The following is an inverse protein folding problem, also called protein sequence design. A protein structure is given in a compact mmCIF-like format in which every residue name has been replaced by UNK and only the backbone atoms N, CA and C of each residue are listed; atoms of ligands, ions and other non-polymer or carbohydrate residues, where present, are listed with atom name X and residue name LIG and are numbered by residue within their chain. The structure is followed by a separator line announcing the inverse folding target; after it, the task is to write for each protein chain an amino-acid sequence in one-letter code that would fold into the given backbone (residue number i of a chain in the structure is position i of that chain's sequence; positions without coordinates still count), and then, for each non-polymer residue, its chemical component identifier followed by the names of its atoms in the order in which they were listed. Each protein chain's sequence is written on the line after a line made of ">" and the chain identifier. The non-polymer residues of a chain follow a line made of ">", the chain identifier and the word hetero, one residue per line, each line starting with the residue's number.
data_IF_456528113387
#
_entry.id   IF_456528113387
#
_cell.length_a   1.000
_cell.length_b   1.000
_cell.length_c   1.000
_cell.angle_alpha   90.00
_cell.angle_beta   90.00
_cell.angle_gamma   90.00
#
_symmetry.space_group_name_H-M   'P 1'
#
loop_
_entity.id
_entity.type
_entity.pdbx_description
1 polymer ?
#
# COMPACT_ATOMS: atom_id res chain seq x y z
N UNK A 1 -61.17 17.75 23.94
CA UNK A 1 -61.25 16.94 25.91
C UNK A 1 -59.73 17.60 25.79
N UNK A 2 -58.96 18.68 26.57
CA UNK A 2 -59.00 18.85 28.03
C UNK A 2 -57.62 18.22 28.04
N UNK A 3 -56.06 18.53 29.02
CA UNK A 3 -56.10 19.66 29.49
C UNK A 3 -54.51 20.06 29.53
N UNK A 4 -54.55 21.25 29.76
CA UNK A 4 -52.94 21.86 30.23
C UNK A 4 -52.56 21.97 31.79
N UNK A 5 -51.86 21.92 32.12
CA UNK A 5 -50.98 22.29 33.41
C UNK A 5 -49.51 21.95 33.64
N UNK A 6 -48.33 22.79 33.56
CA UNK A 6 -47.93 23.71 34.42
C UNK A 6 -47.36 23.88 35.35
N UNK A 7 -45.98 24.19 35.95
CA UNK A 7 -45.69 24.48 37.58
C UNK A 7 -44.56 24.15 37.92
N UNK A 8 -43.30 24.60 37.63
CA UNK A 8 -42.45 25.18 38.85
C UNK A 8 -41.44 24.19 39.85
N UNK A 9 -40.22 24.49 39.30
CA UNK A 9 -39.40 24.77 40.22
C UNK A 9 -38.55 24.61 41.87
N UNK A 10 -37.43 24.36 42.29
CA UNK A 10 -36.82 24.92 43.47
C UNK A 10 -35.45 24.35 42.78
N UNK A 11 -34.59 25.23 43.65
CA UNK A 11 -33.23 25.00 43.81
C UNK A 11 -32.96 24.64 45.66
N UNK A 12 -32.19 23.93 46.04
CA UNK A 12 -31.25 24.75 47.42
C UNK A 12 -29.42 25.06 46.72
N UNK A 13 -29.18 25.48 47.70
CA UNK A 13 -28.05 26.34 47.64
C UNK A 13 -27.23 25.64 48.99
N UNK A 14 -25.46 25.46 48.13
CA UNK A 14 -24.46 25.59 49.07
C UNK A 14 -23.95 24.90 50.29
N UNK A 15 -23.42 24.37 50.50
CA UNK A 15 -22.17 24.64 51.96
C UNK A 15 -20.65 24.04 51.60
N UNK A 16 -19.78 24.92 51.74
CA UNK A 16 -18.23 25.00 51.61
C UNK A 16 -17.88 24.58 53.30
N UNK A 17 -17.20 23.61 53.43
CA UNK A 17 -15.90 24.08 54.23
C UNK A 17 -15.01 23.31 54.48
N UNK A 18 -13.88 23.66 53.76
CA UNK A 18 -12.13 23.64 54.21
C UNK A 18 -12.30 23.82 56.21
N UNK A 19 -10.52 23.36 56.42
CA UNK A 19 -9.97 23.27 56.86
C UNK A 19 -8.84 22.59 56.83
N UNK A 20 -7.46 22.96 56.42
CA UNK A 20 -6.53 23.60 57.54
C UNK A 20 -5.61 22.73 58.00
N UNK A 21 -4.21 22.18 57.04
CA UNK A 21 -2.76 22.61 58.43
C UNK A 21 -2.22 21.63 58.81
N UNK A 22 -1.16 21.78 58.93
CA UNK A 22 0.26 22.26 59.07
C UNK A 22 1.54 21.52 58.98
N UNK A 23 2.64 21.72 58.54
CA UNK A 23 4.05 22.33 58.76
C UNK A 23 5.20 21.06 59.20
N UNK A 24 6.14 21.32 58.10
CA UNK A 24 7.62 21.54 58.41
C UNK A 24 8.21 20.48 59.37
N UNK A 25 9.72 20.15 58.59
CA UNK A 25 10.51 19.32 59.41
C UNK A 25 12.00 19.45 58.56
N UNK A 26 13.06 20.56 58.66
CA UNK A 26 14.25 20.26 58.43
C UNK A 26 14.87 20.04 58.80
N UNK A 27 15.88 18.82 58.66
CA UNK A 27 17.23 18.49 59.27
C UNK A 27 18.62 18.45 57.87
N UNK A 28 19.62 19.19 58.24
CA UNK A 28 21.04 18.98 57.76
C UNK A 28 21.55 18.33 58.98
N UNK A 29 22.27 16.99 58.16
CA UNK A 29 23.66 16.62 59.13
C UNK A 29 24.66 16.01 57.75
N UNK A 30 25.34 16.36 57.40
CA UNK A 30 26.99 16.39 57.89
C UNK A 30 27.85 15.18 57.76
N UNK A 31 28.52 14.97 56.89
CA UNK A 31 30.22 14.18 56.26
C UNK A 31 30.38 13.27 56.70
N UNK A 32 30.53 11.75 56.39
CA UNK A 32 31.32 11.05 56.81
C UNK A 32 32.06 10.52 55.29
N UNK A 33 33.07 10.58 55.53
CA UNK A 33 33.95 9.97 54.21
C UNK A 33 33.88 8.35 54.97
N UNK A 34 34.09 7.32 53.49
CA UNK A 34 34.38 5.82 53.46
C UNK A 34 34.94 5.51 52.37
N UNK A 35 36.05 5.52 52.38
CA UNK A 35 36.43 4.75 50.63
C UNK A 35 36.03 3.09 50.89
N UNK A 36 35.51 2.23 50.45
CA UNK A 36 35.33 1.09 50.09
C UNK A 36 35.75 0.61 48.90
N UNK A 37 36.87 0.08 48.11
CA UNK A 37 37.15 -0.34 47.48
C UNK A 37 36.33 -1.92 47.25
N UNK A 38 35.72 -1.27 46.50
CA UNK A 38 34.30 -3.10 45.99
C UNK A 38 35.34 -3.08 44.40
N UNK A 39 35.72 -3.92 43.97
CA UNK A 39 35.85 -4.83 42.66
C UNK A 39 34.69 -4.95 42.44
N UNK A 40 34.58 -4.29 41.92
CA UNK A 40 32.90 -4.77 40.40
C UNK A 40 33.69 -5.70 39.64
N UNK A 41 33.26 -6.49 39.50
CA UNK A 41 32.98 -7.57 38.54
C UNK A 41 32.36 -6.81 37.21
N UNK A 42 33.12 -6.17 36.41
CA UNK A 42 32.77 -5.47 34.55
C UNK A 42 31.60 -6.55 34.14
N UNK A 43 30.25 -7.03 34.18
CA UNK A 43 29.56 -7.49 33.23
C UNK A 43 29.76 -6.34 32.23
N UNK A 44 30.05 -6.75 30.62
CA UNK A 44 30.19 -5.86 29.70
C UNK A 44 28.79 -5.82 29.51
N UNK A 45 28.13 -4.51 29.79
CA UNK A 45 26.60 -4.25 28.98
C UNK A 45 26.78 -4.24 27.49
N UNK A 46 26.25 -5.16 26.86
CA UNK A 46 25.72 -5.29 25.38
C UNK A 46 25.41 -4.34 25.01
N UNK A 47 25.75 -3.14 23.99
CA UNK A 47 25.28 -2.22 23.29
C UNK A 47 23.89 -2.30 22.99
N UNK A 48 22.88 -1.77 23.39
CA UNK A 48 21.46 -1.88 23.35
C UNK A 48 21.26 -0.94 22.01
N UNK A 49 20.92 -1.65 21.15
CA UNK A 49 20.82 -1.48 19.52
C UNK A 49 19.53 -0.07 19.86
N UNK A 50 20.56 1.08 19.16
CA UNK A 50 19.13 1.93 19.34
C UNK A 50 17.84 1.59 18.82
N UNK A 51 17.33 2.01 19.42
CA UNK A 51 16.17 1.74 18.45
C UNK A 51 15.67 2.58 17.58
N UNK A 52 15.10 1.71 16.30
CA UNK A 52 14.93 2.07 14.59
C UNK A 52 14.45 3.40 15.02
N UNK A 53 14.71 4.18 14.27
CA UNK A 53 13.99 5.66 14.52
C UNK A 53 12.61 5.59 14.23
N UNK A 54 11.36 5.87 15.06
CA UNK A 54 10.23 6.05 14.22
C UNK A 54 9.78 6.77 13.17
N UNK A 55 9.00 6.10 12.04
CA UNK A 55 8.32 7.50 11.44
C UNK A 55 8.39 8.68 12.24
N UNK A 56 8.87 9.62 10.94
CA UNK A 56 8.93 10.94 11.91
C UNK A 56 7.50 11.80 11.16
N UNK A 57 6.07 11.23 12.36
CA UNK A 57 4.90 11.44 12.44
C UNK A 57 4.48 11.34 13.84
N UNK A 58 3.46 12.37 13.85
CA UNK A 58 2.78 12.18 15.15
C UNK A 58 1.94 10.72 15.86
N UNK A 59 2.50 10.28 16.77
CA UNK A 59 2.07 8.85 16.90
C UNK A 59 0.28 8.29 16.62
N UNK A 60 -0.53 9.56 16.34
CA UNK A 60 -1.74 9.48 15.45
C UNK A 60 -1.54 8.72 14.17
N UNK A 61 -1.23 9.53 13.67
CA UNK A 61 -0.56 9.20 11.76
C UNK A 61 0.26 7.59 11.56
N UNK A 62 1.08 7.62 12.91
CA UNK A 62 2.40 6.44 12.49
C UNK A 62 1.58 4.92 12.78
N UNK A 63 1.93 4.00 11.78
CA UNK A 63 1.56 2.74 11.83
C UNK A 63 2.60 1.99 11.95
N UNK A 64 3.34 1.06 13.24
CA UNK A 64 4.59 0.01 13.38
C UNK A 64 3.66 -0.72 13.95
N UNK A 65 4.17 -2.09 12.88
CA UNK A 65 3.58 -3.33 13.09
C UNK A 65 4.83 -4.28 12.88
N UNK A 66 5.27 -5.25 14.22
CA UNK A 66 5.97 -6.18 14.14
C UNK A 66 4.97 -7.50 13.79
N UNK A 67 5.78 -8.13 12.81
CA UNK A 67 4.76 -9.62 12.58
C UNK A 67 5.10 -10.95 12.85
N UNK A 68 4.78 -11.72 13.15
CA UNK A 68 4.93 -12.93 14.23
C UNK A 68 6.21 -13.50 13.61
N UNK A 69 7.25 -13.43 12.29
CA UNK A 69 8.09 -13.61 11.76
C UNK A 69 9.48 -12.97 12.30
N UNK A 70 9.05 -12.03 13.34
CA UNK A 70 9.66 -10.32 13.48
C UNK A 70 10.07 -9.63 12.72
N UNK A 71 9.74 -10.19 11.69
CA UNK A 71 9.63 -8.54 10.66
C UNK A 71 8.78 -7.41 10.78
N UNK A 72 9.27 -6.24 11.20
CA UNK A 72 8.56 -5.11 11.28
C UNK A 72 8.46 -4.13 10.16
N UNK A 73 7.15 -3.63 10.12
CA UNK A 73 6.69 -2.82 8.78
C UNK A 73 6.09 -1.31 9.69
N UNK A 74 6.91 0.15 9.33
CA UNK A 74 6.60 1.36 9.20
C UNK A 74 6.31 2.23 8.72
N UNK A 75 5.77 2.91 9.06
CA UNK A 75 4.82 4.25 7.95
C UNK A 75 3.92 5.34 9.02
N UNK A 76 3.96 6.14 7.97
CA UNK A 76 2.63 7.35 7.98
C UNK A 76 1.86 7.20 7.15
N UNK A 77 0.43 7.30 7.90
CA UNK A 77 -0.54 7.31 7.07
C UNK A 77 -1.10 9.21 7.41
N UNK A 78 -1.61 9.00 5.96
CA UNK A 78 -2.88 10.34 6.05
C UNK A 78 -3.31 10.31 5.22
N UNK A 79 -4.62 11.14 5.12
CA UNK A 79 -5.47 10.79 4.31
C UNK A 79 -5.92 12.52 3.53
N UNK A 80 -5.65 12.11 1.87
CA UNK A 80 -5.71 13.31 0.91
C UNK A 80 -7.37 13.44 0.49
N UNK A 81 -7.91 14.54 0.24
CA UNK A 81 -8.87 15.32 -0.04
C UNK A 81 -9.45 14.82 -1.56
N UNK A 82 -8.60 13.98 -1.76
CA UNK A 82 -9.04 13.44 -3.33
C UNK A 82 -8.96 11.61 -3.57
N UNK A 83 -7.49 11.63 -2.95
CA UNK A 83 -6.97 10.03 -3.62
C UNK A 83 -6.78 9.45 -2.00
N UNK A 84 -7.81 9.76 -0.82
CA UNK A 84 -8.03 8.86 0.07
C UNK A 84 -6.71 8.88 1.10
N UNK A 85 -6.67 7.22 1.05
CA UNK A 85 -5.32 7.11 2.02
C UNK A 85 -4.25 6.91 1.25
N UNK A 86 -3.23 7.75 1.78
CA UNK A 86 -2.06 7.91 1.74
C UNK A 86 -1.32 7.67 2.54
N UNK A 87 0.29 6.24 1.79
CA UNK A 87 1.11 6.10 3.34
C UNK A 87 2.33 6.68 2.79
N UNK A 88 2.85 7.25 3.49
CA UNK A 88 4.47 7.94 3.60
C UNK A 88 5.35 7.51 4.50
N UNK A 89 6.72 7.79 4.27
CA UNK A 89 7.57 7.15 4.75
C UNK A 89 7.78 5.57 5.31
N UNK A 90 7.33 4.79 4.38
CA UNK A 90 7.22 3.41 4.41
C UNK A 90 8.77 2.42 4.83
N UNK A 91 9.35 2.10 5.52
CA UNK A 91 9.98 1.27 5.40
C UNK A 91 10.30 -0.46 6.17
N UNK A 92 10.63 -0.75 6.08
CA UNK A 92 10.97 -2.38 6.15
C UNK A 92 11.93 -3.05 6.79
N UNK A 93 11.96 -4.18 7.89
CA UNK A 93 12.88 -4.09 8.68
C UNK A 93 12.63 -5.83 8.68
N UNK A 94 13.59 -6.57 7.91
CA UNK A 94 13.35 -7.84 8.44
C UNK A 94 14.63 -7.98 9.97
N UNK A 95 14.04 -9.90 10.29
CA UNK A 95 14.40 -9.77 11.94
C UNK A 95 16.43 -9.81 11.67
N UNK A 96 16.81 -9.80 10.15
CA UNK A 96 18.34 -10.06 10.58
C UNK A 96 18.51 -8.75 10.14
N UNK A 97 17.76 -7.70 10.11
CA UNK A 97 18.58 -6.42 9.82
C UNK A 97 18.52 -5.86 10.91
N UNK A 98 19.60 -4.60 11.25
CA UNK A 98 19.84 -3.93 12.26
C UNK A 98 19.27 -2.64 12.26
N UNK A 99 18.50 -1.91 11.09
CA UNK A 99 18.52 -0.96 11.00
C UNK A 99 16.97 -0.90 10.03
N UNK A 100 15.62 -0.48 10.09
CA UNK A 100 14.95 -0.25 8.80
C UNK A 100 15.42 -0.10 7.48
N UNK A 101 14.76 -0.28 6.53
CA UNK A 101 15.06 0.09 4.98
C UNK A 101 14.60 0.77 4.58
N UNK A 102 14.70 2.05 4.52
CA UNK A 102 13.62 2.91 3.31
C UNK A 102 13.17 1.97 2.14
N UNK A 103 11.71 2.33 1.89
CA UNK A 103 10.85 1.61 0.69
C UNK A 103 10.89 2.57 -0.38
N UNK A 104 9.55 3.41 0.29
CA UNK A 104 8.83 4.20 -0.72
C UNK A 104 8.48 5.40 0.10
N UNK A 105 8.81 6.74 -0.27
CA UNK A 105 8.76 8.13 -0.13
C UNK A 105 6.85 8.13 0.33
N UNK A 106 6.34 7.96 -0.50
CA UNK A 106 4.83 7.92 -0.70
C UNK A 106 4.44 7.13 -1.76
N UNK A 107 2.71 6.59 -1.40
CA UNK A 107 2.65 5.39 -2.02
C UNK A 107 0.49 5.64 -1.83
N UNK A 108 0.08 6.22 -3.14
CA UNK A 108 -1.01 6.52 -3.40
C UNK A 108 -2.30 5.68 -4.49
N UNK A 109 -3.36 5.85 -4.38
CA UNK A 109 -3.76 6.12 -6.07
C UNK A 109 -3.56 6.86 -6.47
N UNK A 110 -3.59 7.06 -8.05
CA UNK A 110 -3.47 8.12 -8.56
C UNK A 110 -4.61 8.56 -9.60
N UNK A 111 -5.83 8.09 -9.69
CA UNK A 111 -6.85 8.36 -10.57
C UNK A 111 -7.87 6.59 -10.09
N UNK A 112 -8.78 6.48 -10.49
CA UNK A 112 -9.83 5.32 -10.70
C UNK A 112 -10.51 6.17 -12.06
N UNK A 113 -10.22 5.97 -13.11
CA UNK A 113 -10.59 6.20 -14.58
C UNK A 113 -12.08 5.24 -15.41
N UNK A 114 -13.54 5.49 -15.49
CA UNK A 114 -14.41 4.97 -15.10
C UNK A 114 -15.33 5.11 -16.12
N UNK A 115 -15.03 5.02 -17.95
CA UNK A 115 -15.42 5.37 -18.77
C UNK A 115 -16.68 4.04 -19.03
N UNK A 116 -18.29 4.45 -19.49
CA UNK A 116 -19.12 3.36 -20.23
C UNK A 116 -18.63 3.47 -21.42
N UNK A 117 -19.31 2.07 -21.76
CA UNK A 117 -19.16 1.59 -23.02
C UNK A 117 -20.32 2.19 -23.99
N UNK A 118 -21.38 2.78 -23.59
CA UNK A 118 -22.12 3.34 -24.23
C UNK A 118 -21.65 4.63 -24.69
N UNK A 119 -20.57 5.67 -24.13
CA UNK A 119 -19.87 6.67 -24.72
C UNK A 119 -20.39 7.87 -24.08
N UNK A 120 -21.68 7.35 -23.09
CA UNK A 120 -22.34 8.55 -22.18
C UNK A 120 -21.73 9.03 -21.62
N UNK A 121 -21.06 8.64 -20.71
CA UNK A 121 -20.55 9.24 -19.66
C UNK A 121 -19.26 8.61 -19.52
N UNK A 122 -17.83 9.62 -18.99
CA UNK A 122 -16.62 8.94 -18.13
C UNK A 122 -16.23 9.99 -16.68
N UNK A 123 -15.80 8.95 -15.71
CA UNK A 123 -15.89 9.48 -14.44
C UNK A 123 -13.93 9.48 -13.67
N UNK A 124 -13.58 10.36 -13.43
CA UNK A 124 -12.70 10.43 -13.00
C UNK A 124 -13.16 10.37 -11.27
N UNK A 125 -13.11 8.97 -10.59
CA UNK A 125 -13.65 9.01 -9.24
C UNK A 125 -12.81 9.85 -8.19
N UNK A 126 -11.85 10.01 -8.13
CA UNK A 126 -10.95 10.46 -7.54
C UNK A 126 -10.69 12.57 -7.39
N UNK A 127 -10.66 12.72 -8.48
CA UNK A 127 -10.22 13.87 -8.74
C UNK A 127 -12.21 15.10 -9.16
N UNK A 128 -12.93 14.18 -9.68
CA UNK A 128 -13.93 14.43 -10.28
C UNK A 128 -15.01 14.39 -9.29
N UNK A 129 -15.30 13.29 -9.15
CA UNK A 129 -16.40 12.52 -7.98
C UNK A 129 -16.84 12.12 -6.68
N UNK A 130 -15.55 13.16 -5.74
CA UNK A 130 -16.07 13.10 -4.14
C UNK A 130 -15.31 11.73 -3.37
N UNK A 131 -14.59 10.61 -4.48
CA UNK A 131 -14.24 9.53 -3.63
C UNK A 131 -13.31 9.63 -2.23
N UNK A 132 -12.76 10.61 -1.92
CA UNK A 132 -12.16 11.16 -0.59
C UNK A 132 -13.45 10.68 0.31
N UNK A 133 -14.03 11.85 -0.35
CA UNK A 133 -15.09 12.28 0.82
C UNK A 133 -16.46 11.39 1.41
N UNK A 134 -16.25 10.61 0.29
CA UNK A 134 -17.37 9.08 0.33
C UNK A 134 -16.65 7.93 1.70
N UNK A 135 -15.79 8.27 2.23
CA UNK A 135 -14.86 7.67 3.64
C UNK A 135 -16.42 7.11 4.12
N UNK A 136 -16.14 5.43 4.37
CA UNK A 136 -17.37 4.69 5.04
C UNK A 136 -16.86 4.18 6.60
N UNK A 137 -18.34 4.27 7.12
CA UNK A 137 -17.27 4.20 9.07
C UNK A 137 -17.76 2.42 8.42
N UNK A 138 -16.24 1.84 9.37
CA UNK A 138 -16.21 0.29 9.07
C UNK A 138 -16.62 0.05 10.62
N UNK A 139 -17.05 -1.33 10.93
CA UNK A 139 -17.52 -1.91 11.64
C UNK A 139 -16.41 -2.57 12.44
N UNK A 140 -16.50 -3.13 13.94
CA UNK A 140 -15.07 -4.31 14.12
C UNK A 140 -14.98 -5.56 13.46
N UNK A 141 -16.10 -6.14 13.13
CA UNK A 141 -16.29 -7.40 11.97
C UNK A 141 -15.61 -6.75 10.83
N UNK A 142 -15.45 -6.13 10.09
CA UNK A 142 -15.12 -5.63 9.00
C UNK A 142 -13.33 -6.01 8.99
N UNK A 143 -12.89 -5.23 10.67
CA UNK A 143 -11.07 -5.31 11.07
C UNK A 143 -11.09 -6.09 12.03
N UNK A 144 -11.09 -7.22 11.84
CA UNK A 144 -11.34 -8.89 12.88
C UNK A 144 -9.54 -8.65 12.93
N UNK A 145 -9.51 -8.69 14.42
CA UNK A 145 -8.15 -8.76 15.01
C UNK A 145 -7.42 -7.35 14.90
N UNK A 146 -7.57 -6.12 14.94
CA UNK A 146 -7.15 -5.12 14.11
C UNK A 146 -7.74 -3.95 14.54
N UNK A 147 -7.34 -2.68 14.59
CA UNK A 147 -7.89 -1.39 15.07
C UNK A 147 -8.36 -0.37 13.52
N UNK A 148 -9.17 0.14 14.19
CA UNK A 148 -10.34 1.13 13.59
C UNK A 148 -9.57 2.66 13.76
N UNK A 149 -9.20 3.34 12.91
CA UNK A 149 -8.79 4.83 13.51
C UNK A 149 -9.83 5.49 12.94
N UNK A 150 -9.88 6.68 13.49
CA UNK A 150 -10.67 7.55 13.19
C UNK A 150 -10.53 8.96 11.91
N UNK A 151 -10.18 9.03 11.31
CA UNK A 151 -10.07 10.01 9.83
C UNK A 151 -10.52 11.02 9.67
N UNK A 152 -9.83 12.48 10.00
CA UNK A 152 -10.83 13.53 9.24
C UNK A 152 -10.86 14.12 7.85
N UNK A 153 -11.69 13.59 7.58
CA UNK A 153 -11.75 13.93 5.86
C UNK A 153 -12.24 15.21 5.31
N UNK A 154 -11.12 15.60 5.05
CA UNK A 154 -11.03 16.97 4.26
C UNK A 154 -12.48 17.36 2.90
N UNK A 155 -13.12 18.02 3.38
CA UNK A 155 -13.97 18.89 2.71
C UNK A 155 -15.28 17.62 2.71
N UNK A 156 -15.51 16.87 3.78
CA UNK A 156 -16.69 16.83 4.02
C UNK A 156 -17.63 16.73 3.52
N UNK A 157 -18.27 15.57 2.78
CA UNK A 157 -20.29 16.13 3.01
C UNK A 157 -21.24 16.58 3.97
N UNK A 158 -20.28 16.08 5.09
CA UNK A 158 -21.23 16.59 6.28
C UNK A 158 -20.23 16.90 6.76
N UNK A 159 -19.72 18.84 7.11
CA UNK A 159 -18.51 19.05 7.64
C UNK A 159 -19.08 19.47 9.19
N UNK A 160 -20.00 18.83 9.48
CA UNK A 160 -20.45 18.88 11.08
C UNK A 160 -20.03 17.86 11.96
N UNK A 161 -19.70 16.85 10.84
CA UNK A 161 -18.90 15.46 11.34
C UNK A 161 -18.23 15.07 9.84
N UNK A 162 -16.72 15.46 10.13
CA UNK A 162 -15.73 14.85 9.27
C UNK A 162 -15.31 14.51 9.39
N UNK A 163 -15.07 13.27 10.86
CA UNK A 163 -14.65 12.08 11.18
C UNK A 163 -15.25 11.16 11.08
N UNK A 164 -14.98 10.27 10.18
CA UNK A 164 -15.09 8.81 10.13
C UNK A 164 -14.31 7.34 10.48
N UNK A 165 -14.58 6.85 11.35
CA UNK A 165 -14.11 5.49 11.57
C UNK A 165 -13.40 4.71 10.53
N UNK A 166 -13.12 5.16 9.57
CA UNK A 166 -12.69 4.34 7.98
C UNK A 166 -11.45 3.84 7.89
N UNK A 167 -10.64 3.86 8.61
CA UNK A 167 -8.89 3.24 8.61
C UNK A 167 -8.68 1.65 9.08
N UNK A 168 -8.61 1.08 8.91
CA UNK A 168 -8.48 -0.36 9.54
C UNK A 168 -6.91 -0.24 9.08
N UNK A 169 -6.48 -1.45 10.66
CA UNK A 169 -5.45 -1.84 10.30
C UNK A 169 -4.75 -3.25 10.79
N UNK A 170 -4.86 -4.42 10.54
CA UNK A 170 -4.90 -5.53 11.19
C UNK A 170 -3.65 -6.28 10.20
N UNK A 171 -3.81 -7.74 11.04
CA UNK A 171 -2.69 -8.60 10.70
C UNK A 171 -3.88 -10.04 9.70
N UNK A 172 -2.89 -10.74 8.69
CA UNK A 172 -3.89 -11.16 8.07
C UNK A 172 -2.60 -12.78 7.86
N UNK A 173 -3.40 -13.89 7.33
CA UNK A 173 -2.46 -15.13 7.13
C UNK A 173 -2.48 -15.06 5.81
N UNK A 174 -1.15 -15.49 5.30
CA UNK A 174 -1.06 -15.19 3.97
C UNK A 174 -0.34 -16.77 3.33
N UNK A 175 -0.83 -18.01 4.05
CA UNK A 175 -0.62 -19.18 3.54
C UNK A 175 1.16 -19.59 3.94
N UNK A 176 1.45 -20.20 3.41
CA UNK A 176 2.90 -20.76 3.48
C UNK A 176 3.84 -19.73 3.05
N UNK A 177 4.76 -19.19 4.24
CA UNK A 177 6.25 -18.21 3.63
C UNK A 177 6.76 -18.91 2.92
N UNK A 178 7.37 -20.49 3.12
CA UNK A 178 8.31 -21.10 2.33
C UNK A 178 8.08 -22.84 2.93
N UNK A 179 8.40 -23.52 2.03
CA UNK A 179 8.17 -25.02 2.28
C UNK A 179 9.70 -25.64 1.65
N UNK A 180 9.91 -26.74 2.18
CA UNK A 180 11.43 -27.48 1.84
C UNK A 180 11.33 -28.57 2.72
N UNK A 181 11.47 -29.95 1.26
CA UNK A 181 12.37 -31.20 2.56
C UNK A 181 13.83 -30.99 2.28
N UNK A 182 14.07 -31.21 3.80
CA UNK A 182 16.09 -31.42 3.84
C UNK A 182 16.61 -32.62 3.07
N UNK A 183 17.79 -32.62 2.82
CA UNK A 183 18.65 -33.31 2.86
C UNK A 183 18.09 -35.13 3.44
N UNK A 184 17.40 -35.00 4.49
CA UNK A 184 17.09 -36.47 5.01
C UNK A 184 15.69 -36.22 5.32
N UNK A 185 15.15 -37.17 4.10
CA UNK A 185 13.50 -37.41 4.21
C UNK A 185 12.53 -36.98 5.58
N UNK A 186 13.68 -37.04 7.18
CA UNK A 186 13.00 -36.66 8.22
C UNK A 186 12.75 -35.17 8.49
N UNK A 187 13.30 -34.41 7.99
CA UNK A 187 13.52 -32.58 7.98
C UNK A 187 12.38 -32.28 7.33
N UNK A 188 11.46 -31.41 7.86
CA UNK A 188 11.04 -30.16 6.74
C UNK A 188 11.15 -28.86 7.60
N UNK A 189 11.48 -28.27 6.62
CA UNK A 189 11.28 -26.88 6.65
C UNK A 189 10.52 -26.35 6.25
N UNK A 190 9.40 -25.48 6.53
CA UNK A 190 8.76 -24.96 6.38
C UNK A 190 7.72 -23.74 7.97
N UNK A 191 7.39 -22.46 6.97
CA UNK A 191 6.79 -21.41 8.02
C UNK A 191 5.03 -20.94 7.33
N UNK A 192 4.61 -20.30 7.94
CA UNK A 192 3.10 -19.76 7.85
C UNK A 192 3.69 -18.61 7.37
N UNK A 193 3.37 -17.84 6.67
CA UNK A 193 3.57 -15.90 6.79
C UNK A 193 2.34 -15.10 6.98
N UNK A 194 2.52 -13.73 6.87
CA UNK A 194 1.89 -12.98 7.88
C UNK A 194 1.85 -12.16 6.88
N UNK A 195 0.75 -11.30 6.87
CA UNK A 195 0.74 -9.92 6.52
C UNK A 195 0.45 -8.37 7.26
N UNK A 196 1.19 -7.64 7.11
CA UNK A 196 0.22 -6.37 7.64
C UNK A 196 -0.93 -5.52 6.55
N UNK A 197 -1.97 -5.31 6.61
CA UNK A 197 -2.74 -5.22 5.99
C UNK A 197 -4.01 -3.86 6.68
N UNK A 198 -4.02 -2.63 5.58
CA UNK A 198 -4.07 -1.36 5.73
C UNK A 198 -5.03 -0.83 4.74
N UNK A 199 -6.79 -0.79 4.94
CA UNK A 199 -7.66 -0.47 3.86
C UNK A 199 -8.93 0.83 4.70
N UNK A 200 -8.87 0.95 3.49
CA UNK A 200 -10.30 1.89 3.46
C UNK A 200 -11.24 1.41 2.60
N UNK A 201 -12.14 1.93 3.05
CA UNK A 201 -13.83 1.81 2.23
C UNK A 201 -14.44 3.27 1.58
N UNK A 202 -14.62 3.26 0.36
CA UNK A 202 -14.93 4.77 -0.70
C UNK A 202 -15.84 4.23 -1.03
N UNK A 203 -17.48 5.01 -1.19
CA UNK A 203 -18.55 4.96 -1.86
C UNK A 203 -18.45 5.95 -2.21
N UNK A 204 -18.76 6.19 -3.99
CA UNK A 204 -18.61 6.92 -5.27
C UNK A 204 -19.92 6.14 -5.88
N UNK A 205 -21.25 7.53 -5.75
CA UNK A 205 -22.06 6.59 -6.39
C UNK A 205 -22.96 5.34 -5.82
N UNK A 206 -22.84 4.29 -6.84
CA UNK A 206 -23.29 3.20 -6.75
C UNK A 206 -22.22 1.95 -5.98
N UNK A 207 -21.14 2.38 -6.44
CA UNK A 207 -19.60 1.82 -6.39
C UNK A 207 -19.21 2.05 -4.68
N UNK A 208 -18.84 0.83 -4.26
CA UNK A 208 -17.52 0.86 -3.50
C UNK A 208 -16.49 0.54 -3.95
N UNK A 209 -15.23 1.06 -3.12
CA UNK A 209 -13.87 0.62 -3.81
C UNK A 209 -13.25 0.37 -2.09
N UNK A 210 -12.81 -0.63 -2.18
CA UNK A 210 -11.97 -1.29 -1.18
C UNK A 210 -10.51 -0.93 -1.32
N UNK A 211 -9.40 0.18 -0.61
CA UNK A 211 -8.26 0.77 -1.24
C UNK A 211 -7.20 -0.43 -0.08
N UNK A 212 -6.70 -0.97 -0.60
CA UNK A 212 -6.20 -2.53 0.42
C UNK A 212 -4.21 -2.01 0.06
N UNK A 213 -3.50 -1.99 0.59
CA UNK A 213 -2.51 -2.23 1.12
C UNK A 213 -1.97 -3.23 1.85
N UNK A 214 -1.08 -4.32 1.30
CA UNK A 214 -0.76 -5.80 2.04
C UNK A 214 0.83 -5.56 2.51
N UNK A 215 1.37 -5.37 3.23
CA UNK A 215 2.96 -5.68 3.61
C UNK A 215 3.22 -7.02 4.30
N UNK A 216 3.89 -7.60 3.32
CA UNK A 216 4.30 -9.06 4.00
C UNK A 216 5.76 -9.19 4.51
N UNK A 217 5.78 -10.36 5.58
CA UNK A 217 6.51 -10.24 6.35
C UNK A 217 7.83 -10.59 5.58
N UNK A 218 7.67 -11.21 4.28
CA UNK A 218 9.38 -11.37 3.56
C UNK A 218 9.65 -10.52 2.79
N UNK A 219 8.92 -9.14 2.71
CA UNK A 219 9.02 -7.73 2.13
C UNK A 219 8.08 -7.53 1.08
N UNK A 220 7.35 -8.49 0.27
CA UNK A 220 6.20 -8.14 -0.52
C UNK A 220 5.50 -7.10 -0.14
N UNK A 221 4.82 -5.83 -1.31
CA UNK A 221 4.02 -5.47 -0.98
C UNK A 221 2.86 -5.27 -1.88
N UNK A 222 1.94 -5.37 -1.76
CA UNK A 222 0.55 -5.86 -2.55
C UNK A 222 -0.36 -4.20 -2.81
N UNK A 223 -1.00 -4.03 -3.64
CA UNK A 223 -1.54 -2.89 -3.55
C UNK A 223 -2.56 -3.30 -4.68
N UNK A 224 -3.88 -3.28 -3.87
CA UNK A 224 -5.27 -3.39 -4.44
C UNK A 224 -6.24 -2.62 -4.28
N UNK A 225 -7.04 -2.16 -5.08
CA UNK A 225 -8.60 -1.98 -5.40
C UNK A 225 -9.60 -3.34 -5.55
N UNK A 226 -10.29 -3.24 -5.16
CA UNK A 226 -11.33 -4.00 -4.77
C UNK A 226 -12.82 -2.98 -5.24
N UNK A 227 -13.47 -3.20 -6.14
CA UNK A 227 -14.75 -2.73 -6.97
C UNK A 227 -15.89 -3.89 -6.19
N UNK A 228 -17.05 -2.98 -5.58
CA UNK A 228 -18.00 -3.85 -4.94
C UNK A 228 -19.39 -2.73 -5.03
N UNK A 229 -20.05 -3.17 -3.63
CA UNK A 229 -21.59 -1.93 -3.69
C UNK A 229 -22.22 -2.62 -4.59
N UNK A 230 -23.25 -1.84 -5.50
CA UNK A 230 -24.12 -2.16 -6.24
C UNK A 230 -23.46 -1.71 -7.57
N UNK A 231 -24.31 -2.19 -9.09
CA UNK A 231 -24.47 -2.18 -10.11
C UNK A 231 -25.65 -0.60 -9.80
N UNK A 232 -25.37 0.66 -10.84
CA UNK A 232 -26.34 1.57 -10.86
C UNK A 232 -27.29 0.99 -12.02
N UNK A 233 -28.75 1.08 -10.87
CA UNK A 233 -29.88 0.75 -11.69
C UNK A 233 -30.05 2.14 -12.86
N UNK A 234 -29.45 3.15 -13.04
CA UNK A 234 -30.06 3.75 -13.81
C UNK A 234 -29.03 3.17 -14.96
N UNK A 235 -28.34 2.31 -15.04
CA UNK A 235 -27.74 1.62 -16.51
C UNK A 235 -28.39 0.58 -17.09
N UNK A 236 -29.79 0.27 -16.76
CA UNK A 236 -30.30 -1.11 -16.47
C UNK A 236 -31.12 -1.25 -18.32
N UNK A 237 -30.93 -0.10 -19.43
CA UNK A 237 -31.47 0.23 -20.37
C UNK A 237 -30.93 -0.25 -21.44
N UNK A 238 -29.92 -0.98 -21.42
CA UNK A 238 -28.47 -1.25 -22.39
C UNK A 238 -29.07 -2.64 -23.60
N UNK A 239 -29.94 -1.44 -24.44
CA UNK A 239 -30.53 -2.56 -25.61
C UNK A 239 -29.53 -2.96 -26.59
N UNK A 240 -28.79 -2.08 -27.05
CA UNK A 240 -27.71 -2.05 -27.85
C UNK A 240 -26.73 -3.29 -28.05
N UNK A 241 -26.71 -4.10 -27.28
CA UNK A 241 -25.24 -4.75 -27.33
C UNK A 241 -24.28 -4.46 -26.40
N UNK A 242 -24.39 -3.08 -25.97
CA UNK A 242 -23.11 -2.87 -24.68
C UNK A 242 -23.54 -3.18 -23.61
N UNK A 243 -24.24 -3.76 -23.10
CA UNK A 243 -24.47 -4.45 -22.00
C UNK A 243 -25.05 -6.04 -21.68
N UNK A 244 -25.32 -6.28 -20.73
CA UNK A 244 -25.46 -7.58 -20.06
C UNK A 244 -26.57 -7.98 -19.76
N UNK A 245 -27.55 -8.94 -20.05
CA UNK A 245 -29.02 -9.11 -19.50
C UNK A 245 -28.93 -9.41 -17.81
N UNK A 246 -29.32 -8.73 -17.02
CA UNK A 246 -29.40 -9.05 -15.94
C UNK A 246 -30.70 -9.04 -15.21
N UNK A 247 -30.85 -10.29 -14.47
CA UNK A 247 -32.53 -10.76 -13.76
C UNK A 247 -33.56 -11.19 -14.92
N UNK A 248 -34.81 -11.62 -14.59
CA UNK A 248 -35.19 -12.49 -15.25
C UNK A 248 -35.98 -11.56 -16.62
N UNK A 249 -35.97 -12.41 -18.15
CA UNK A 249 -36.22 -12.35 -18.81
C UNK A 249 -35.71 -11.63 -20.01
N UNK A 250 -34.24 -10.91 -19.61
CA UNK A 250 -33.56 -9.91 -20.61
C UNK A 250 -34.23 -8.53 -20.78
N UNK A 251 -35.08 -8.29 -19.15
CA UNK A 251 -35.75 -6.52 -19.47
C UNK A 251 -34.85 -5.96 -19.09
N UNK A 252 -34.18 -6.09 -17.74
CA UNK A 252 -32.95 -5.19 -17.85
C UNK A 252 -31.61 -5.14 -18.36
N UNK A 253 -30.10 -4.83 -18.52
CA UNK A 253 -29.11 -4.64 -19.13
C UNK A 253 -28.59 -4.08 -18.26
N UNK A 254 -27.61 -4.21 -17.76
CA UNK A 254 -26.87 -3.21 -17.18
C UNK A 254 -25.45 -3.24 -18.25
N UNK A 255 -25.42 -1.59 -18.19
CA UNK A 255 -23.63 -1.33 -19.51
C UNK A 255 -22.90 -1.31 -18.96
N UNK A 256 -21.82 -2.69 -19.72
CA UNK A 256 -20.60 -2.44 -19.45
C UNK A 256 -19.72 -1.18 -19.24
N UNK A 257 -18.54 -1.22 -18.51
CA UNK A 257 -17.82 -0.03 -18.39
C UNK A 257 -16.89 -0.99 -18.08
N UNK A 258 -15.71 0.41 -17.41
CA UNK A 258 -14.39 -0.22 -17.61
C UNK A 258 -13.78 0.86 -15.91
N UNK A 259 -12.72 0.05 -15.39
CA UNK A 259 -12.33 0.37 -14.18
C UNK A 259 -10.69 0.65 -14.29
N UNK A 260 -9.88 1.11 -14.89
CA UNK A 260 -8.41 2.02 -14.66
C UNK A 260 -8.29 2.76 -13.88
N UNK A 261 -7.55 1.83 -13.02
CA UNK A 261 -7.05 2.55 -11.61
C UNK A 261 -5.13 2.19 -11.70
N UNK A 262 -4.96 3.61 -10.97
CA UNK A 262 -3.71 4.27 -11.44
C UNK A 262 -3.03 4.41 -10.22
N UNK A 263 -2.08 3.90 -9.79
CA UNK A 263 -1.39 4.34 -8.28
C UNK A 263 0.24 4.83 -8.86
N UNK A 264 0.06 5.96 -8.14
CA UNK A 264 1.52 6.55 -7.55
C UNK A 264 2.43 6.05 -6.52
N UNK A 265 3.58 5.63 -7.39
CA UNK A 265 4.87 5.41 -6.59
C UNK A 265 5.88 6.46 -6.42
N UNK A 266 6.81 6.71 -5.09
CA UNK A 266 7.59 7.32 -5.03
C UNK A 266 8.51 6.74 -4.17
N UNK A 267 9.54 5.98 -4.67
CA UNK A 267 10.69 5.10 -3.99
C UNK A 267 11.65 5.81 -3.62
N UNK A 268 12.02 5.47 -2.34
CA UNK A 268 12.97 6.40 -1.68
C UNK A 268 13.74 5.14 -1.16
N UNK A 269 14.53 3.66 -1.94
CA UNK A 269 15.46 3.14 -0.72
C UNK A 269 16.41 3.47 -0.47
N UNK A 270 16.72 3.14 0.60
CA UNK A 270 17.98 3.18 1.54
C UNK A 270 18.25 5.08 2.15
N UNK A 271 16.44 5.30 1.87
CA UNK A 271 16.82 7.03 1.70
C UNK A 271 17.09 8.05 0.82
N UNK A 272 17.33 7.36 -0.52
CA UNK A 272 17.53 7.95 -1.46
C UNK A 272 16.38 8.13 -2.34
N UNK A 273 15.66 9.01 -2.91
CA UNK A 273 14.94 9.37 -4.36
C UNK A 273 15.49 9.05 -5.43
N UNK A 274 16.75 9.19 -5.68
CA UNK A 274 17.87 9.18 -6.73
C UNK A 274 17.81 7.73 -7.10
N UNK A 275 16.71 7.13 -7.09
CA UNK A 275 16.83 5.16 -7.75
C UNK A 275 16.93 5.19 -9.83
N UNK A 276 17.59 4.20 -9.55
CA UNK A 276 17.68 3.87 -11.15
C UNK A 276 16.16 2.79 -11.30
N UNK A 277 15.91 2.89 -12.61
CA UNK A 277 15.58 1.96 -13.54
C UNK A 277 15.91 1.31 -14.27
N UNK A 278 15.80 -0.13 -14.18
CA UNK A 278 16.14 -1.00 -15.04
C UNK A 278 15.03 -2.00 -15.34
N UNK A 279 15.03 -1.95 -16.93
CA UNK A 279 13.98 -3.41 -17.54
C UNK A 279 15.02 -4.24 -18.27
N UNK A 280 14.11 -5.47 -18.06
CA UNK A 280 14.60 -7.10 -17.99
C UNK A 280 13.72 -7.10 -19.25
N UNK A 281 14.47 -7.79 -20.37
CA UNK A 281 13.90 -8.70 -21.74
C UNK A 281 14.68 -9.35 -21.93
N UNK A 282 14.21 -10.59 -21.85
CA UNK A 282 14.18 -12.16 -22.55
C UNK A 282 13.98 -12.44 -23.54
N UNK A 283 15.02 -12.82 -24.39
CA UNK A 283 14.36 -13.25 -25.80
C UNK A 283 14.40 -14.98 -26.23
N UNK A 284 13.52 -15.91 -26.58
CA UNK A 284 13.55 -17.65 -26.74
C UNK A 284 13.99 -17.52 -27.58
N UNK A 285 14.96 -18.49 -28.01
CA UNK A 285 15.15 -19.14 -29.59
C UNK A 285 14.64 -20.36 -29.41
N UNK A 286 14.60 -20.66 -31.38
CA UNK A 286 13.55 -22.20 -31.15
C UNK A 286 14.80 -23.18 -30.82
N UNK A 287 14.35 -24.36 -30.63
CA UNK A 287 14.81 -25.49 -30.55
C UNK A 287 16.01 -25.59 -31.48
N UNK A 288 17.41 -26.22 -30.85
CA UNK A 288 18.21 -26.31 -32.13
C UNK A 288 18.31 -27.43 -32.83
N UNK A 289 17.47 -28.40 -31.97
CA UNK A 289 17.31 -29.90 -32.85
C UNK A 289 16.01 -30.75 -32.07
N UNK A 290 15.62 -31.48 -31.99
CA UNK A 290 14.52 -32.18 -31.66
C UNK A 290 13.94 -32.19 -30.10
N UNK A 291 15.48 -32.71 -29.62
CA UNK A 291 15.27 -33.26 -28.29
C UNK A 291 16.34 -32.10 -27.29
N UNK A 292 16.21 -30.57 -28.10
CA UNK A 292 17.28 -29.41 -27.23
C UNK A 292 16.32 -28.68 -26.89
N UNK A 293 16.32 -28.21 -25.24
CA UNK A 293 15.56 -26.98 -25.34
C UNK A 293 15.70 -25.57 -26.00
N UNK A 294 15.17 -24.86 -26.23
CA UNK A 294 15.00 -23.52 -26.43
C UNK A 294 16.36 -22.80 -25.64
N UNK A 295 16.89 -22.12 -26.38
CA UNK A 295 17.90 -21.01 -25.25
C UNK A 295 17.18 -19.59 -25.14
N UNK A 296 17.46 -18.95 -23.80
CA UNK A 296 16.96 -17.93 -23.44
C UNK A 296 18.23 -16.64 -23.10
N UNK A 297 17.95 -15.83 -23.87
CA UNK A 297 18.82 -14.80 -23.30
C UNK A 297 18.40 -13.56 -22.39
N UNK A 298 18.76 -13.12 -21.52
CA UNK A 298 18.20 -11.94 -21.01
C UNK A 298 19.16 -10.47 -21.31
N UNK A 299 18.60 -9.43 -21.29
CA UNK A 299 19.30 -8.30 -21.82
C UNK A 299 18.49 -7.12 -20.69
N UNK A 300 19.12 -6.27 -20.25
CA UNK A 300 19.12 -5.57 -19.16
C UNK A 300 19.33 -3.71 -19.64
N UNK A 301 17.86 -3.05 -19.73
CA UNK A 301 18.35 -1.77 -19.94
C UNK A 301 18.19 -1.07 -18.59
N UNK A 302 19.10 0.14 -18.96
CA UNK A 302 19.17 1.11 -18.00
C UNK A 302 18.22 1.85 -18.76
N UNK A 303 17.18 2.45 -17.99
CA UNK A 303 15.73 3.51 -17.93
C UNK A 303 16.46 4.62 -17.26
N UNK A 304 16.96 5.50 -18.38
CA UNK A 304 16.99 7.04 -18.16
C UNK A 304 16.67 8.18 -18.51
N UNK A 305 15.92 8.00 -19.02
CA UNK A 305 14.66 8.98 -19.77
C UNK A 305 13.13 8.29 -19.60
N UNK A 306 12.46 8.72 -19.10
CA UNK A 306 10.96 8.85 -18.73
C UNK A 306 10.66 7.64 -19.87
N UNK A 307 9.60 6.84 -19.20
CA UNK A 307 8.93 5.34 -19.84
C UNK A 307 7.78 5.27 -19.95
N UNK A 308 6.77 4.95 -20.56
CA UNK A 308 5.87 4.14 -21.38
C UNK A 308 6.01 2.81 -21.67
N UNK A 309 5.28 1.70 -20.48
CA UNK A 309 5.66 0.42 -20.70
C UNK A 309 4.50 -0.31 -20.80
N UNK A 310 4.65 -1.89 -21.43
CA UNK A 310 3.32 -2.93 -21.32
C UNK A 310 4.40 -4.25 -20.77
N UNK A 311 3.33 -4.61 -19.75
CA UNK A 311 3.92 -5.94 -19.37
C UNK A 311 3.11 -6.86 -20.73
N UNK A 312 5.04 -8.06 -20.53
CA UNK A 312 4.97 -8.71 -21.74
C UNK A 312 5.63 -10.08 -20.99
N UNK A 313 5.40 -11.31 -21.90
CA UNK A 313 6.08 -12.06 -21.78
C UNK A 313 7.68 -11.66 -21.72
N UNK A 314 8.35 -12.69 -20.63
CA UNK A 314 9.36 -12.35 -20.25
C UNK A 314 10.42 -10.95 -19.93
N UNK A 315 9.43 -9.42 -19.95
CA UNK A 315 9.95 -8.52 -19.70
C UNK A 315 9.14 -7.99 -18.05
N UNK A 316 10.07 -7.32 -17.67
CA UNK A 316 9.60 -6.70 -15.68
C UNK A 316 10.41 -5.38 -15.70
N UNK A 317 10.36 -5.03 -14.74
CA UNK A 317 11.19 -3.77 -14.35
C UNK A 317 11.52 -3.89 -12.88
N UNK A 318 12.55 -3.10 -12.74
CA UNK A 318 12.87 -3.00 -11.03
C UNK A 318 13.33 -1.50 -10.97
N UNK A 319 13.08 -0.82 -9.49
CA UNK A 319 13.41 0.10 -9.14
C UNK A 319 14.52 0.03 -8.04
N UNK A 320 16.12 0.23 -8.45
CA UNK A 320 16.98 -0.26 -7.88
C UNK A 320 17.81 1.31 -6.93
N UNK A 321 18.10 0.98 -5.85
CA UNK A 321 19.10 2.15 -4.66
C UNK A 321 20.13 2.22 -5.39
N UNK A 322 20.19 3.79 -5.24
CA UNK A 322 21.35 4.38 -6.02
C UNK A 322 22.62 4.10 -5.46
N UNK A 323 22.48 3.80 -3.44
CA UNK A 323 23.02 4.39 -2.71
C UNK A 323 23.67 2.67 -1.26
N UNK A 324 22.68 1.67 -1.44
CA UNK A 324 22.59 0.53 -0.83
C UNK A 324 23.00 -0.75 -1.08
N UNK A 325 23.27 -1.59 -0.32
CA UNK A 325 23.72 -2.91 -1.29
C UNK A 325 22.91 -3.94 0.23
N UNK A 326 22.79 -5.22 -0.58
CA UNK A 326 22.81 -6.27 0.75
C UNK A 326 24.00 -6.87 1.41
N UNK A 327 23.95 -7.79 2.27
CA UNK A 327 25.35 -8.01 2.41
C UNK A 327 26.57 -8.45 1.59
N UNK A 328 25.91 -9.40 0.46
CA UNK A 328 26.99 -10.16 -0.74
C UNK A 328 26.85 -8.91 -1.68
N UNK A 329 26.92 -7.45 -1.30
CA UNK A 329 27.22 -6.18 -1.94
C UNK A 329 26.00 -5.79 -3.21
N UNK A 330 25.12 -6.76 -3.68
CA UNK A 330 24.28 -6.59 -4.52
C UNK A 330 23.26 -5.33 -4.28
N UNK A 331 23.26 -4.37 -5.37
CA UNK A 331 22.53 -3.27 -5.37
C UNK A 331 20.92 -3.37 -4.53
N UNK A 332 20.48 -3.09 -3.60
CA UNK A 332 19.04 -3.08 -3.16
C UNK A 332 17.87 -2.93 -3.93
N UNK A 333 17.02 -3.50 -4.38
CA UNK A 333 15.98 -2.95 -5.31
C UNK A 333 14.65 -3.83 -5.29
N UNK A 334 13.78 -3.17 -5.71
CA UNK A 334 12.28 -3.77 -5.46
C UNK A 334 11.69 -4.24 -7.40
N UNK A 335 11.45 -5.00 -7.59
CA UNK A 335 10.96 -5.82 -8.99
C UNK A 335 9.24 -5.60 -8.80
N UNK A 336 8.82 -4.89 -10.09
CA UNK A 336 7.45 -4.48 -10.18
C UNK A 336 6.85 -5.65 -10.73
N UNK A 337 5.48 -6.39 -10.13
CA UNK A 337 4.71 -7.41 -10.48
C UNK A 337 3.83 -7.26 -11.11
N UNK A 338 3.83 -6.57 -12.39
CA UNK A 338 2.20 -6.28 -12.78
C UNK A 338 1.11 -7.27 -12.61
N UNK A 339 -0.07 -7.01 -12.24
CA UNK A 339 -1.09 -7.57 -12.06
C UNK A 339 -1.81 -7.86 -13.58
N UNK A 340 -2.84 -9.20 -13.16
CA UNK A 340 -4.23 -8.69 -14.99
C UNK A 340 -4.41 -7.72 -14.76
N UNK A 341 -4.29 -7.36 -16.10
CA UNK A 341 -4.97 -6.07 -16.93
C UNK A 341 -5.39 -6.06 -17.97
N UNK A 342 -6.55 -5.73 -18.02
CA UNK A 342 -7.51 -5.57 -19.21
C UNK A 342 -7.85 -4.02 -19.53
N UNK A 343 -6.63 -3.52 -20.61
CA UNK A 343 -6.63 -2.27 -20.73
C UNK A 343 -7.66 -1.65 -21.51
N UNK A 344 -7.76 -0.50 -20.74
CA UNK A 344 -9.19 0.34 -21.95
C UNK A 344 -8.02 1.01 -23.35
N UNK A 345 -8.55 0.95 -24.39
CA UNK A 345 -7.94 1.83 -25.24
C UNK A 345 -8.54 3.00 -25.65
N UNK A 346 -9.61 3.40 -25.05
CA UNK A 346 -10.23 4.99 -25.38
C UNK A 346 -9.52 5.90 -25.11
N UNK A 347 -8.39 5.72 -24.10
CA UNK A 347 -7.91 7.18 -24.06
C UNK A 347 -6.28 6.89 -23.96
N UNK A 348 -5.48 7.93 -23.86
CA UNK A 348 -4.27 8.06 -24.56
C UNK A 348 -3.35 7.25 -22.70
N UNK A 349 -3.59 7.67 -22.40
CA UNK A 349 -3.35 7.60 -20.76
C UNK A 349 -3.33 6.25 -20.55
N UNK A 350 -4.64 5.87 -20.42
CA UNK A 350 -4.73 4.19 -20.27
C UNK A 350 -4.28 2.71 -21.30
N UNK A 351 -3.45 3.22 -22.13
CA UNK A 351 -2.85 2.07 -23.20
C UNK A 351 -1.67 1.60 -22.33
N UNK A 352 -1.47 1.95 -21.30
CA UNK A 352 -0.14 1.23 -20.93
C UNK A 352 -0.23 0.69 -19.81
N UNK A 353 0.69 -0.10 -19.22
CA UNK A 353 0.56 -1.11 -18.12
C UNK A 353 1.37 -0.04 -16.83
N UNK A 354 2.43 0.45 -17.36
CA UNK A 354 3.27 1.46 -16.45
C UNK A 354 3.82 2.48 -16.95
N UNK A 355 3.98 3.33 -16.40
CA UNK A 355 4.79 4.87 -16.89
C UNK A 355 5.73 5.14 -15.50
N UNK A 356 7.27 5.89 -16.24
CA UNK A 356 7.83 5.88 -15.36
C UNK A 356 7.96 7.67 -15.89
N UNK A 357 7.93 8.46 -14.83
CA UNK A 357 7.79 9.89 -15.38
C UNK A 357 9.16 10.32 -14.27
N UNK A 358 10.00 11.78 -14.39
CA UNK A 358 10.45 12.41 -13.32
C UNK A 358 9.07 12.83 -12.57
N UNK A 359 9.98 13.29 -10.80
CA UNK A 359 9.21 13.99 -10.32
C UNK A 359 8.93 15.56 -10.33
N UNK A 360 7.74 15.21 -10.61
CA UNK A 360 7.37 17.02 -10.85
C UNK A 360 6.33 16.97 -9.40
N UNK A 361 6.18 18.28 -8.56
CA UNK A 361 5.35 18.42 -7.19
C UNK A 361 4.06 18.23 -7.77
N UNK A 362 3.45 18.92 -8.99
CA UNK A 362 1.99 19.11 -9.03
C UNK A 362 1.66 17.69 -10.10
N UNK A 363 2.53 16.60 -9.93
CA UNK A 363 1.60 16.00 -11.05
C UNK A 363 1.75 14.76 -9.91
N UNK A 364 0.35 14.10 -9.31
CA UNK A 364 -0.35 14.06 -8.32
C UNK A 364 -1.09 12.89 -8.84
N UNK A 365 -1.82 13.07 -9.67
CA UNK A 365 -2.75 11.75 -10.35
C UNK A 365 -2.44 11.79 -12.09
N UNK A 366 -3.21 10.62 -12.44
CA UNK A 366 -2.86 10.21 -13.85
C UNK A 366 -3.41 11.10 -14.85
N UNK A 367 -4.74 11.72 -14.32
CA UNK A 367 -5.06 12.84 -15.09
C UNK A 367 -5.63 13.91 -14.12
N UNK A 368 -5.98 15.43 -14.74
CA UNK A 368 -6.97 16.18 -14.13
C UNK A 368 -5.98 16.34 -12.72
N UNK A 369 -4.78 16.57 -12.28
CA UNK A 369 -4.26 17.48 -11.57
C UNK A 369 -4.47 18.93 -11.48
N UNK A 370 -5.22 18.67 -10.24
CA UNK A 370 -5.86 20.33 -9.79
C UNK A 370 -4.77 21.09 -9.49
N UNK A 371 -3.53 20.92 -8.99
CA UNK A 371 -2.49 22.06 -8.38
C UNK A 371 -1.32 21.76 -9.57
N UNK A 372 -1.95 21.49 -10.79
CA UNK A 372 -0.98 21.79 -12.20
C UNK A 372 -1.31 23.11 -12.70
N UNK A 373 -0.33 23.94 -13.53
CA UNK A 373 -0.67 24.85 -14.11
C UNK A 373 -1.85 24.84 -15.32
N UNK A 374 -2.22 26.16 -15.53
CA UNK A 374 -3.43 25.93 -17.49
C UNK A 374 -2.66 25.27 -18.10
N UNK A 375 -1.52 25.52 -18.77
CA UNK A 375 -0.24 24.71 -20.02
C UNK A 375 0.62 23.62 -19.71
N UNK A 376 0.12 22.70 -18.23
CA UNK A 376 1.20 21.48 -18.06
C UNK A 376 0.38 20.61 -18.91
N UNK A 377 0.79 19.63 -19.21
CA UNK A 377 0.65 18.59 -19.77
C UNK A 377 -0.78 17.66 -19.09
N UNK A 378 -1.36 17.11 -19.55
CA UNK A 378 -2.93 17.15 -18.42
C UNK A 378 -2.71 15.35 -18.29
N UNK A 379 -2.43 14.68 -17.96
CA UNK A 379 -1.71 13.32 -18.24
C UNK A 379 -0.96 12.87 -18.33
N UNK A 380 -0.51 11.20 -17.80
CA UNK A 380 0.50 10.48 -17.36
C UNK A 380 1.07 10.25 -18.87
N UNK A 381 0.65 10.08 -19.46
CA UNK A 381 1.33 9.78 -21.30
C UNK A 381 2.25 10.76 -21.42
N UNK A 382 1.25 12.13 -21.41
CA UNK A 382 1.62 13.01 -21.69
C UNK A 382 3.18 14.09 -20.62
N UNK A 383 3.26 13.16 -19.59
CA UNK A 383 4.66 13.91 -19.14
C UNK A 383 5.60 12.75 -19.63
N UNK A 384 5.70 11.87 -20.43
CA UNK A 384 6.72 11.15 -21.14
C UNK A 384 7.38 11.43 -22.34
N UNK A 385 7.62 12.68 -21.96
CA UNK A 385 8.08 13.35 -23.17
C UNK A 385 9.78 13.35 -22.90
N UNK A 386 10.38 12.15 -22.64
CA UNK A 386 12.04 12.03 -22.76
C UNK A 386 12.85 12.99 -21.87
N UNK A 387 12.24 13.39 -20.57
CA UNK A 387 12.56 14.32 -19.14
C UNK A 387 14.27 12.67 -18.91
N UNK A 388 15.26 13.42 -18.40
CA UNK A 388 16.04 12.45 -17.69
C UNK A 388 15.41 12.28 -16.31
N UNK A 389 15.47 10.62 -15.64
CA UNK A 389 15.14 10.48 -14.95
C UNK A 389 16.39 10.64 -13.68
N UNK A 390 15.90 11.46 -12.61
CA UNK A 390 16.84 12.02 -11.82
C UNK A 390 15.91 11.20 -9.70
N UNK A 391 14.94 11.74 -10.56
CA UNK A 391 14.02 10.87 -9.18
C UNK A 391 12.76 10.53 -9.55
N UNK A 392 12.88 9.19 -10.46
CA UNK A 392 11.62 8.28 -10.76
C UNK A 392 10.57 8.36 -10.21
N UNK A 393 9.59 8.47 -10.09
CA UNK A 393 8.06 8.43 -9.99
C UNK A 393 7.34 6.95 -11.17
N UNK A 394 6.73 5.83 -10.38
CA UNK A 394 6.34 4.91 -11.05
C UNK A 394 4.52 5.14 -11.07
N UNK A 395 4.17 4.88 -11.98
CA UNK A 395 2.62 4.50 -12.03
C UNK A 395 2.09 3.59 -12.88
N UNK A 396 1.65 2.78 -11.63
CA UNK A 396 0.76 1.53 -12.48
C UNK A 396 -0.44 1.68 -12.94
N UNK A 397 -1.20 1.63 -13.82
CA UNK A 397 -1.91 1.03 -14.39
C UNK A 397 -2.64 0.08 -14.61
N UNK A 398 -3.65 -0.72 -14.06
CA UNK A 398 -4.49 -1.84 -13.62
C UNK A 398 -5.87 -1.69 -14.33
N UNK A 399 -6.82 -2.19 -15.28
CA UNK A 399 -7.44 -2.35 -16.19
C UNK A 399 -7.98 -3.30 -16.33
N UNK A 400 -9.73 -3.11 -16.07
CA UNK A 400 -10.97 -3.86 -15.57
C UNK A 400 -12.12 -3.74 -16.12
N UNK A 401 -12.59 -4.71 -17.60
CA UNK A 401 -13.33 -4.23 -17.78
C UNK A 401 -14.99 -5.03 -17.82
N UNK A 402 -16.02 -4.92 -16.95
CA UNK A 402 -16.72 -5.06 -16.45
C UNK A 402 -17.70 -5.11 -17.17
N UNK A 403 -18.13 -6.06 -17.48
CA UNK A 403 -19.37 -7.16 -18.47
C UNK A 403 -19.79 -7.69 -17.23
N UNK A 404 -20.75 -6.90 -16.80
CA UNK A 404 -21.79 -7.38 -15.79
C UNK A 404 -22.19 -8.76 -15.66
N UNK A 405 -22.22 -9.82 -14.81
CA UNK A 405 -23.33 -11.18 -14.75
C UNK A 405 -24.31 -11.05 -13.75
N UNK A 406 -25.28 -11.87 -13.81
CA UNK A 406 -26.43 -11.77 -13.13
C UNK A 406 -26.23 -11.56 -11.21
N UNK A 407 -25.04 -12.22 -10.86
CA UNK A 407 -24.19 -12.32 -9.79
C UNK A 407 -23.70 -10.94 -9.24
N UNK A 408 -23.34 -9.76 -10.43
CA UNK A 408 -23.02 -8.97 -9.69
C UNK A 408 -24.08 -8.03 -9.62
N UNK A 409 -25.16 -8.20 -9.08
CA UNK A 409 -26.61 -7.41 -8.41
C UNK A 409 -26.31 -7.37 -7.13
N UNK A 410 -27.08 -6.01 -6.84
CA UNK A 410 -26.61 -6.06 -4.71
C UNK A 410 -26.87 -6.90 -4.35
N UNK A 411 -26.07 -7.59 -3.26
CA UNK A 411 -24.38 -6.73 -3.11
C UNK A 411 -23.65 -7.44 -4.20
N UNK A 412 -22.97 -6.71 -4.96
CA UNK A 412 -22.14 -6.95 -5.93
C UNK A 412 -20.94 -7.68 -5.18
N UNK A 413 -20.46 -8.77 -5.94
CA UNK A 413 -19.29 -9.56 -5.34
C UNK A 413 -17.76 -8.74 -5.53
N UNK A 414 -16.66 -8.40 -4.93
CA UNK A 414 -15.44 -7.82 -4.82
C UNK A 414 -14.80 -8.56 -5.94
N UNK A 415 -14.82 -7.09 -7.15
CA UNK A 415 -13.92 -7.27 -8.19
C UNK A 415 -12.32 -7.07 -7.85
N UNK A 416 -11.03 -7.39 -7.71
CA UNK A 416 -9.93 -7.19 -7.29
C UNK A 416 -9.27 -6.83 -8.44
N UNK A 417 -8.67 -5.58 -8.38
CA UNK A 417 -7.20 -5.43 -9.62
C UNK A 417 -6.25 -4.90 -8.72
N UNK A 418 -4.89 -5.20 -9.00
CA UNK A 418 -3.59 -4.43 -8.54
C UNK A 418 -2.34 -5.23 -8.82
N UNK A 419 -1.57 -4.98 -8.29
CA UNK A 419 -0.29 -5.39 -8.59
C UNK A 419 0.59 -5.39 -7.25
N UNK A 420 1.79 -6.04 -7.53
CA UNK A 420 3.18 -6.06 -6.41
C UNK A 420 4.43 -5.52 -6.49
N UNK A 421 4.77 -5.29 -5.48
CA UNK A 421 6.45 -4.87 -5.29
C UNK A 421 7.04 -6.15 -4.94
N UNK A 422 7.57 -6.79 -5.56
CA UNK A 422 9.04 -7.79 -4.40
C UNK A 422 10.25 -7.17 -4.37
N UNK A 423 10.89 -7.47 -2.85
CA UNK A 423 12.18 -7.66 -2.71
C UNK A 423 13.15 -8.16 -3.75
N UNK A 424 14.07 -7.61 -4.65
CA UNK A 424 14.71 -7.97 -5.12
C UNK A 424 16.19 -7.88 -4.51
N UNK A 425 17.23 -8.68 -4.11
CA UNK A 425 18.64 -8.50 -3.79
C UNK A 425 18.52 -7.13 -2.40
N UNK A 426 17.29 -7.18 -1.84
CA UNK A 426 17.11 -6.30 -0.41
C UNK A 426 18.00 -7.06 0.81
N UNK A 427 17.93 -8.44 0.96
CA UNK A 427 19.25 -9.62 1.91
C UNK A 427 19.33 -10.23 1.23
N UNK A 428 20.26 -10.50 1.69
CA UNK A 428 21.69 -11.61 0.92
C UNK A 428 20.46 -12.62 0.37
N UNK A 429 19.66 -13.37 1.72
CA UNK A 429 18.78 -14.52 1.67
C UNK A 429 17.35 -14.24 1.65
N UNK A 430 16.20 -15.26 1.73
CA UNK A 430 15.20 -14.75 2.36
C UNK A 430 15.48 -14.62 3.53
N UNK A 431 14.51 -13.50 3.57
CA UNK A 431 14.59 -13.00 5.10
C UNK A 431 13.99 -13.65 6.26
N UNK A 432 13.51 -14.77 6.06
CA UNK A 432 12.72 -15.74 6.52
C UNK A 432 13.51 -17.09 6.78
N UNK A 433 14.95 -17.18 6.00
CA UNK A 433 15.64 -18.72 6.09
C UNK A 433 16.14 -19.11 7.81
N UNK A 434 15.62 -20.03 8.14
CA UNK A 434 15.90 -20.80 9.02
C UNK A 434 17.48 -20.05 8.90
N UNK A 435 18.31 -20.15 11.05
CA UNK A 435 19.87 -19.99 11.42
C UNK A 435 19.98 -21.52 10.15
N UNK A 436 19.82 -22.80 10.44
CA UNK A 436 20.10 -24.00 9.98
C UNK A 436 20.53 -24.12 8.66
N UNK A 437 19.65 -23.23 7.65
CA UNK A 437 19.88 -23.18 6.26
C UNK A 437 21.16 -21.68 6.18
N UNK A 438 21.70 -20.93 6.84
CA UNK A 438 21.84 -19.40 6.54
C UNK A 438 23.29 -19.70 5.46
N UNK A 439 23.67 -20.67 5.97
CA UNK A 439 24.83 -21.27 5.87
C UNK A 439 24.74 -21.51 4.08
N UNK A 440 23.27 -21.94 3.59
CA UNK A 440 23.82 -22.15 1.85
C UNK A 440 23.81 -20.87 1.25
N UNK A 441 24.27 -19.54 1.78
CA UNK A 441 23.91 -18.62 0.90
C UNK A 441 25.28 -18.22 -0.29
N UNK A 442 24.65 -18.65 -1.53
CA UNK A 442 25.51 -18.41 -2.31
C UNK A 442 26.71 -19.80 -2.89
N UNK A 443 26.04 -20.56 -1.71
CA UNK A 443 27.10 -22.23 -1.61
C UNK A 443 26.66 -23.11 -2.42
N UNK A 444 27.16 -23.00 -3.59
CA UNK A 444 26.82 -24.13 -4.68
C UNK A 444 27.64 -25.45 -4.59
N UNK A 445 28.13 -25.87 -3.46
CA UNK A 445 28.69 -27.10 -3.50
C UNK A 445 27.74 -27.92 -2.28
N UNK A 446 27.29 -28.86 -2.55
CA UNK A 446 26.79 -30.23 -1.53
C UNK A 446 27.34 -30.25 -0.07
N UNK A 447 26.56 -30.27 0.69
CA UNK A 447 26.85 -30.51 2.12
C UNK A 447 27.21 -32.14 2.18
N UNK A 448 28.68 -32.38 2.01
CA UNK A 448 29.21 -33.38 2.54
C UNK A 448 28.66 -34.21 3.68
#
# INVERSE_FOLDING_TARGET
>A
MRANSSTSGSRPRRRIRARRSAAVGVSLAALATGATTGASTATAAQPRAAAAAAADCSAAYRIEQKLGSGTTWRMCWRYDGKAGLVLEKISYQPKGETKPIKVLNSARLGQIHVPYDDGSVEYDDLTGFGFAQGLMPLKATECPGGTIKSVKVPEAWDPQNPNVKGLCTTTRSRGHAYRMQGDTANKVYQAQGKDLLVYTVNQVGWYEYMTEWRFQDDGTVTMNVGATGSLSYDDYDAGDGRGWPIGKGNRAKATSHSHNVFWRLDFALDGSTKNRVEQYDSTVTAPASGDRAPKTKTSVTKVTKELAGDAKAYRWWRMVSATGKNKDGHARSYEIVPGVSTKYPGRSYTKHDLYVTEYAACEKFATHNPGCGNGAPKSVDKWVGGQTLKHPITWMNVGFHHIARDEDQQPMPVHWQGFSIVPRDVTAMNPLTPSELAWQNGHWQPRS
#
